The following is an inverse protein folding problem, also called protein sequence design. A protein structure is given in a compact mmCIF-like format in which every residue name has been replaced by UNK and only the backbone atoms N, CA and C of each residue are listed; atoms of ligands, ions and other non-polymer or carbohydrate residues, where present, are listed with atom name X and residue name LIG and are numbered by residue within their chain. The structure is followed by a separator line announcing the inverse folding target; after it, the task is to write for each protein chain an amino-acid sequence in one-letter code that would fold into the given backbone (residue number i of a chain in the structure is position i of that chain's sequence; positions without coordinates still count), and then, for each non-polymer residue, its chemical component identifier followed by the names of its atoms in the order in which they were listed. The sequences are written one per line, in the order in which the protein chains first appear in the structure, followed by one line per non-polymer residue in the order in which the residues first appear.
data_IF_248720128262
#
_entry.id   IF_248720128262
#
_cell.length_a   1.000
_cell.length_b   1.000
_cell.length_c   1.000
_cell.angle_alpha   90.00
_cell.angle_beta   90.00
_cell.angle_gamma   90.00
#
_symmetry.space_group_name_H-M   'P 1'
#
loop_
_entity.id
_entity.type
_entity.pdbx_description
1 polymer ?
#
# COMPACT_ATOMS: atom_id res chain seq x y z
N UNK A 1 8.57 20.97 -11.28
CA UNK A 1 7.41 19.56 -10.55
C UNK A 1 7.95 19.07 -10.08
N UNK A 2 7.56 18.45 -8.76
CA UNK A 2 7.73 17.66 -8.26
C UNK A 2 7.74 16.48 -8.52
N UNK A 3 8.90 15.87 -8.61
CA UNK A 3 8.61 13.94 -8.94
C UNK A 3 7.72 13.22 -7.61
N UNK A 4 6.87 12.45 -8.18
CA UNK A 4 6.18 11.08 -7.67
C UNK A 4 6.49 10.05 -7.00
N UNK A 5 6.50 9.19 -5.29
CA UNK A 5 6.85 8.51 -5.28
C UNK A 5 5.66 7.25 -4.39
N UNK A 6 5.65 6.35 -4.40
CA UNK A 6 4.54 5.42 -3.60
C UNK A 6 5.42 4.77 -2.53
N UNK A 7 5.26 4.20 -1.92
CA UNK A 7 5.15 2.95 -0.75
C UNK A 7 4.22 2.57 -1.37
N UNK A 8 4.14 1.37 -1.79
CA UNK A 8 2.75 0.17 -2.21
C UNK A 8 2.69 -0.88 -1.40
N UNK A 9 3.53 -1.13 -0.94
CA UNK A 9 3.88 -2.57 -0.03
C UNK A 9 4.58 -2.52 0.60
N UNK A 10 5.41 -3.96 0.89
CA UNK A 10 4.35 -4.48 1.17
C UNK A 10 3.57 -4.62 2.84
N UNK A 11 2.59 -4.85 3.22
CA UNK A 11 1.79 -4.86 4.24
C UNK A 11 2.86 -5.54 5.70
N UNK A 12 2.85 -5.18 6.61
CA UNK A 12 3.46 -5.59 7.41
C UNK A 12 4.90 -5.43 7.69
N UNK A 13 5.75 -5.07 6.83
CA UNK A 13 7.00 -5.50 6.09
C UNK A 13 8.03 -4.12 6.80
N UNK A 14 7.27 -3.10 7.36
CA UNK A 14 8.67 -1.77 8.04
C UNK A 14 8.16 -0.88 7.00
N UNK A 15 6.87 -0.59 6.04
CA UNK A 15 6.42 0.70 5.78
C UNK A 15 6.29 1.96 6.21
N UNK A 16 6.03 1.72 7.95
CA UNK A 16 5.54 2.71 8.55
C UNK A 16 6.84 3.25 9.14
N UNK A 17 8.09 2.50 9.34
CA UNK A 17 9.22 3.03 9.66
C UNK A 17 9.84 3.62 8.92
N UNK A 18 9.90 2.90 7.28
CA UNK A 18 10.31 4.34 5.93
C UNK A 18 9.57 5.35 5.94
N UNK A 19 8.15 5.23 6.46
CA UNK A 19 7.58 6.81 5.60
C UNK A 19 8.03 7.69 7.10
N UNK A 20 8.43 7.29 8.15
CA UNK A 20 8.74 7.87 9.15
C UNK A 20 10.28 8.33 8.81
N UNK A 21 11.05 7.95 8.58
CA UNK A 21 13.05 8.17 8.22
C UNK A 21 12.60 9.28 7.08
N UNK A 22 11.75 8.82 5.96
CA UNK A 22 11.63 9.83 4.75
C UNK A 22 10.57 10.82 5.00
N UNK A 23 10.52 11.70 6.43
CA UNK A 23 9.75 12.34 6.48
C UNK A 23 10.59 13.41 7.18
N UNK A 24 11.33 12.92 7.45
CA UNK A 24 13.22 13.67 8.08
C UNK A 24 13.65 13.95 7.31
N UNK A 25 13.13 14.00 5.88
CA UNK A 25 14.48 13.90 4.75
C UNK A 25 13.98 15.79 4.43
N UNK A 26 14.42 16.76 4.08
CA UNK A 26 14.22 18.31 4.10
C UNK A 26 13.55 18.19 3.00
N UNK A 27 14.03 17.48 1.93
CA UNK A 27 13.70 17.40 0.15
C UNK A 27 11.87 16.98 0.18
N UNK A 28 11.81 16.00 0.73
CA UNK A 28 10.70 15.01 0.83
C UNK A 28 9.90 15.68 1.52
N UNK A 29 8.34 15.30 0.49
CA UNK A 29 6.78 15.56 1.43
C UNK A 29 6.40 14.25 1.62
N UNK A 30 5.93 14.01 2.26
CA UNK A 30 4.99 12.42 2.49
C UNK A 30 3.76 13.28 2.55
N UNK A 31 2.50 12.50 2.53
CA UNK A 31 1.24 12.77 2.45
C UNK A 31 0.73 12.79 4.01
N UNK A 32 -0.04 14.22 4.30
CA UNK A 32 -0.46 14.41 5.36
C UNK A 32 -2.08 14.18 5.48
N UNK A 33 -2.92 13.67 6.20
CA UNK A 33 -2.02 12.39 7.86
C UNK A 33 -1.66 11.62 6.96
N UNK A 34 -0.24 11.15 7.64
CA UNK A 34 0.00 9.64 7.57
C UNK A 34 -0.95 8.87 7.84
N UNK A 35 -1.89 9.15 8.73
CA UNK A 35 -3.03 7.67 8.76
C UNK A 35 -4.43 8.70 9.22
N UNK A 36 -5.12 7.59 8.77
CA UNK A 36 -5.07 7.10 7.48
C UNK A 36 -4.43 7.08 6.42
N UNK A 37 -4.16 6.01 5.90
CA UNK A 37 -3.26 5.84 4.67
C UNK A 37 -4.25 6.87 3.70
N UNK A 38 -3.65 7.46 2.44
CA UNK A 38 -4.47 8.17 1.70
C UNK A 38 -5.81 7.45 0.72
N UNK A 39 -5.28 5.52 0.12
CA UNK A 39 -6.04 5.24 -0.51
C UNK A 39 -7.04 5.47 -1.82
N UNK A 40 -5.98 7.39 -2.06
CA UNK A 40 -6.64 7.69 -2.94
C UNK A 40 -6.84 7.42 -4.22
N UNK A 41 -5.69 6.52 -4.93
CA UNK A 41 -6.55 5.61 -6.33
C UNK A 41 -7.30 4.02 -5.87
N UNK A 42 -7.55 3.83 -4.79
CA UNK A 42 -9.04 3.07 -4.93
C UNK A 42 -10.23 3.57 -5.64
N UNK A 43 -9.82 4.88 -5.65
CA UNK A 43 -11.43 5.40 -6.70
C UNK A 43 -10.90 5.31 -7.77
N UNK A 44 -11.99 5.07 -8.81
CA UNK A 44 -12.15 4.39 -10.20
C UNK A 44 -11.82 6.26 -10.88
N UNK A 45 -12.30 6.96 -10.34
CA UNK A 45 -12.33 8.74 -10.53
C UNK A 45 -11.30 9.91 -10.29
N UNK A 46 -10.01 8.97 -9.89
CA UNK A 46 -9.05 9.27 -8.93
C UNK A 46 -7.80 9.71 -10.32
N UNK A 47 -7.88 9.53 -11.41
CA UNK A 47 -6.86 10.09 -12.32
C UNK A 47 -7.71 11.15 -13.02
N UNK A 48 -8.85 12.20 -12.72
CA UNK A 48 -9.66 12.70 -13.03
C UNK A 48 -9.47 14.14 -12.06
N UNK A 49 -9.09 13.52 -10.97
CA UNK A 49 -8.73 14.66 -9.48
C UNK A 49 -7.31 14.51 -8.57
N UNK A 50 -6.79 14.75 -9.47
CA UNK A 50 -5.25 14.85 -9.18
C UNK A 50 -4.88 16.07 -8.39
N UNK A 51 -5.49 17.23 -8.98
CA UNK A 51 -5.64 18.42 -8.14
C UNK A 51 -6.25 18.44 -6.84
N UNK A 52 -6.85 17.57 -6.72
CA UNK A 52 -7.69 17.83 -5.24
C UNK A 52 -6.65 16.85 -4.26
N UNK A 53 -6.29 15.70 -5.35
CA UNK A 53 -5.38 14.45 -4.20
C UNK A 53 -4.13 15.61 -3.41
N UNK A 54 -3.35 16.34 -4.83
CA UNK A 54 -2.53 17.60 -3.88
C UNK A 54 -2.62 18.09 -3.32
N UNK A 55 -3.67 18.84 -3.43
CA UNK A 55 -4.41 19.53 -2.34
C UNK A 55 -4.78 19.58 -0.93
N UNK A 56 -5.34 18.05 -1.09
CA UNK A 56 -5.55 17.29 -0.03
C UNK A 56 -4.42 17.10 1.00
N UNK A 57 -3.15 16.46 0.53
CA UNK A 57 -2.00 15.52 0.97
C UNK A 57 -0.65 16.14 0.94
N UNK A 58 -0.61 17.40 0.28
CA UNK A 58 0.50 18.03 0.38
C UNK A 58 0.52 20.02 0.34
N UNK A 59 1.33 20.67 1.51
CA UNK A 59 1.09 21.74 1.23
C UNK A 59 2.74 22.72 1.70
N UNK A 60 3.40 21.86 1.02
CA UNK A 60 5.21 22.56 0.77
C UNK A 60 4.99 22.48 -0.68
N UNK A 61 5.72 24.20 -1.36
CA UNK A 61 6.20 24.27 -2.37
C UNK A 61 7.14 24.02 -2.66
N UNK A 62 8.05 23.94 -1.48
CA UNK A 62 9.28 23.62 -1.76
C UNK A 62 9.83 22.40 -1.86
N UNK A 63 9.25 21.05 -2.06
CA UNK A 63 9.85 20.06 -2.05
C UNK A 63 9.56 19.65 -3.14
N UNK A 64 11.40 19.21 -3.76
CA UNK A 64 11.58 18.23 -5.11
C UNK A 64 10.74 16.65 -5.15
N UNK A 65 10.26 16.39 -4.00
CA UNK A 65 9.66 15.19 -3.81
C UNK A 65 8.56 14.88 -3.60
N UNK A 66 7.49 14.32 -3.90
CA UNK A 66 6.24 14.23 -2.84
C UNK A 66 6.00 12.59 -2.66
N UNK A 67 5.89 11.75 -1.88
CA UNK A 67 5.25 10.37 -1.46
C UNK A 67 3.94 10.10 -1.05
N UNK A 68 3.53 9.39 -1.71
CA UNK A 68 2.01 8.28 -0.39
C UNK A 68 2.37 7.14 -0.19
N UNK A 69 2.29 6.83 1.18
CA UNK A 69 2.26 5.38 1.89
C UNK A 69 0.76 4.69 1.32
N UNK A 70 0.66 3.90 1.04
CA UNK A 70 -1.13 3.30 0.45
C UNK A 70 -0.52 1.86 0.51
N UNK A 71 -0.23 1.17 1.73
CA UNK A 71 0.55 -0.39 1.30
C UNK A 71 -0.68 -1.34 0.78
N UNK A 72 -1.66 -1.14 0.67
CA UNK A 72 -2.83 -1.98 -0.09
C UNK A 72 -2.45 -1.71 -1.89
N UNK A 73 -1.91 -0.84 -1.93
CA UNK A 73 -1.67 -0.58 -3.48
C UNK A 73 -0.82 -2.17 -4.06
N UNK A 74 -0.37 -2.10 -3.63
CA UNK A 74 0.44 -3.91 -4.28
C UNK A 74 -0.53 -4.87 -4.50
N UNK A 75 -1.59 -4.72 -3.86
CA UNK A 75 -2.74 -5.90 -3.99
C UNK A 75 -4.31 -5.47 -5.17
N UNK A 76 -4.05 -4.55 -5.85
CA UNK A 76 -4.76 -4.27 -6.69
C UNK A 76 -4.15 -3.53 -8.12
N UNK A 77 -4.24 -4.14 -9.52
CA UNK A 77 -4.19 -4.12 -10.70
C UNK A 77 -4.75 -2.91 -10.93
N UNK A 78 -5.49 -2.60 -10.71
CA UNK A 78 -6.59 -1.40 -11.25
C UNK A 78 -5.81 0.21 -10.34
N UNK A 79 -5.20 -0.18 -9.61
CA UNK A 79 -4.60 0.87 -8.67
C UNK A 79 -3.40 1.17 -9.11
N UNK A 80 -2.31 0.66 -10.13
CA UNK A 80 -1.38 0.04 -10.82
C UNK A 80 -1.46 1.00 -12.26
N UNK A 81 -2.69 1.00 -12.76
CA UNK A 81 -2.99 1.94 -13.80
C UNK A 81 -3.17 3.05 -13.44
N UNK A 82 -4.25 3.34 -12.75
CA UNK A 82 -4.41 4.24 -12.64
C UNK A 82 -3.60 5.29 -11.80
N UNK A 83 -2.16 4.70 -11.24
CA UNK A 83 -1.05 5.61 -10.99
C UNK A 83 -0.05 5.76 -12.05
N UNK A 84 -0.43 4.75 -12.96
CA UNK A 84 0.84 5.00 -13.97
C UNK A 84 0.09 6.29 -14.83
N UNK A 85 -1.23 6.27 -15.00
CA UNK A 85 -2.15 7.43 -16.03
C UNK A 85 -1.60 8.88 -15.65
N UNK A 86 -1.40 9.09 -14.10
CA UNK A 86 -1.76 10.27 -13.78
C UNK A 86 -0.08 10.41 -13.28
N UNK A 87 1.01 9.92 -12.90
CA UNK A 87 2.23 10.35 -12.57
C UNK A 87 3.15 8.96 -13.39
N UNK A 88 3.14 8.87 -14.50
CA UNK A 88 3.76 7.52 -15.74
C UNK A 88 5.15 8.12 -15.28
N UNK A 89 6.32 8.84 -14.56
CA UNK A 89 7.34 9.27 -13.81
C UNK A 89 7.69 8.93 -12.63
N UNK A 90 6.51 7.94 -12.01
CA UNK A 90 6.68 7.49 -10.53
C UNK A 90 7.41 6.84 -9.95
N UNK A 91 8.38 6.84 -8.96
CA UNK A 91 9.15 5.50 -8.32
C UNK A 91 7.76 4.89 -7.41
N UNK A 92 8.23 3.76 -7.22
CA UNK A 92 7.40 2.46 -6.73
C UNK A 92 8.43 2.11 -5.82
N UNK A 93 7.80 1.99 -4.80
CA UNK A 93 8.65 1.47 -3.45
C UNK A 93 8.07 -0.15 -2.37
N UNK A 94 8.56 -0.84 -2.99
CA UNK A 94 8.39 -2.56 -1.91
C UNK A 94 9.40 -2.33 -0.09
N UNK A 95 8.71 -2.43 0.06
CA UNK A 95 9.73 -3.31 1.61
C UNK A 95 9.11 -4.97 1.64
N UNK A 96 10.01 -5.86 1.09
CA UNK A 96 9.34 -7.18 1.44
C UNK A 96 10.54 -7.55 2.51
N UNK A 97 9.37 -8.75 3.34
CA UNK A 97 9.77 -9.63 4.53
C UNK A 97 9.77 -10.54 4.12
N UNK A 98 10.16 -11.74 5.06
CA UNK A 98 10.29 -13.14 4.50
C UNK A 98 8.44 -13.61 5.07
N UNK A 99 7.81 -14.26 3.92
CA UNK A 99 6.17 -14.18 3.46
C UNK A 99 5.88 -14.79 5.07
N UNK A 100 7.00 -15.69 5.09
CA UNK A 100 6.19 -16.50 6.83
C UNK A 100 5.67 -15.73 8.00
N UNK A 101 7.19 -14.75 8.15
CA UNK A 101 7.10 -13.74 8.91
C UNK A 101 6.46 -12.46 8.86
N UNK A 102 6.05 -12.45 7.42
CA UNK A 102 4.64 -10.79 6.84
C UNK A 102 3.74 -11.85 7.35
N UNK A 103 3.36 -13.02 6.87
CA UNK A 103 1.85 -13.89 7.91
C UNK A 103 1.34 -13.73 8.94
N UNK A 104 2.18 -14.46 10.17
CA UNK A 104 2.35 -14.10 11.34
C UNK A 104 2.03 -12.67 11.98
N UNK A 105 2.75 -11.51 11.41
CA UNK A 105 3.01 -10.89 11.67
C UNK A 105 1.37 -9.64 11.42
N UNK A 106 1.37 -10.22 10.15
CA UNK A 106 -0.34 -10.04 9.96
C UNK A 106 -1.60 -10.60 10.92
N UNK A 107 -1.78 -12.08 11.03
CA UNK A 107 -1.96 -12.90 11.77
C UNK A 107 -2.25 -11.91 12.95
N UNK A 108 -1.20 -11.82 13.68
CA UNK A 108 -1.11 -11.06 15.22
C UNK A 108 -1.75 -9.79 15.17
N UNK A 109 -1.62 -8.92 13.91
CA UNK A 109 -1.79 -7.21 13.45
C UNK A 109 -4.01 -7.49 13.61
N UNK A 110 -3.88 -8.73 12.95
CA UNK A 110 -5.95 -9.02 13.03
C UNK A 110 -6.08 -9.26 14.31
N UNK A 111 -5.40 -10.19 14.83
CA UNK A 111 -5.71 -10.45 16.31
C UNK A 111 -6.35 -9.48 17.09
N UNK A 112 -4.99 -8.18 17.18
CA UNK A 112 -4.74 -7.05 18.10
C UNK A 112 -6.10 -6.38 17.56
N UNK A 113 -6.42 -6.23 16.60
CA UNK A 113 -7.29 -5.15 15.93
C UNK A 113 -8.98 -5.60 15.83
N UNK A 114 -9.01 -7.08 16.31
CA UNK A 114 -10.27 -7.95 16.61
C UNK A 114 -11.12 -7.91 15.41
N UNK A 115 -10.39 -8.38 14.23
CA UNK A 115 -10.57 -8.57 12.47
C UNK A 115 -10.53 -10.19 13.10
N UNK A 116 -9.62 -11.22 13.76
CA UNK A 116 -9.55 -12.39 13.58
C UNK A 116 -9.68 -12.87 14.84
N UNK A 117 -10.80 -14.31 14.94
CA UNK A 117 -10.68 -14.96 15.91
C UNK A 117 -10.55 -16.50 16.14
N UNK A 118 -9.96 -16.74 14.68
CA UNK A 118 -9.91 -18.42 14.67
C UNK A 118 -8.19 -18.62 14.66
N UNK A 119 -8.34 -19.49 15.28
CA UNK A 119 -6.79 -19.98 16.02
C UNK A 119 -5.93 -19.91 14.89
N UNK A 120 -4.38 -19.68 14.71
CA UNK A 120 -3.16 -19.26 13.94
C UNK A 120 -3.10 -20.07 13.16
N UNK A 121 -3.45 -21.71 13.61
CA UNK A 121 -3.30 -23.21 12.69
C UNK A 121 -3.82 -23.07 11.69
N UNK A 122 -5.34 -22.57 11.70
CA UNK A 122 -6.48 -22.61 10.64
C UNK A 122 -6.66 -21.61 10.07
N UNK A 123 -6.28 -20.25 10.62
CA UNK A 123 -5.73 -19.22 10.04
C UNK A 123 -4.97 -18.97 8.98
N UNK A 124 -3.97 -19.80 8.87
CA UNK A 124 -2.74 -19.89 8.30
C UNK A 124 -2.96 -21.21 7.50
N UNK A 125 -3.70 -22.10 7.66
CA UNK A 125 -3.26 -23.25 6.71
C UNK A 125 -4.43 -23.96 5.88
N UNK A 126 -5.77 -22.91 6.27
CA UNK A 126 -7.02 -23.16 4.97
C UNK A 126 -7.09 -21.78 4.25
N UNK A 127 -6.73 -21.96 2.92
CA UNK A 127 -7.27 -20.85 1.83
C UNK A 127 -8.43 -20.73 2.00
N UNK A 128 -9.45 -21.19 2.24
CA UNK A 128 -11.00 -20.82 2.26
C UNK A 128 -11.45 -19.80 3.65
N UNK A 129 -10.56 -20.30 4.54
CA UNK A 129 -10.77 -18.71 5.73
C UNK A 129 -10.40 -17.31 4.99
N UNK A 130 -9.09 -17.45 4.02
CA UNK A 130 -9.01 -16.13 3.15
C UNK A 130 -10.16 -15.22 2.49
N UNK A 131 -11.80 -16.14 2.07
CA UNK A 131 -12.31 -15.73 1.47
C UNK A 131 -14.04 -14.84 2.51
N UNK A 132 -13.29 -15.64 3.71
CA UNK A 132 -14.19 -15.08 4.91
C UNK A 132 -15.00 -14.00 4.78
N UNK A 133 -16.25 -13.67 4.79
CA UNK A 133 -16.99 -12.04 5.21
C UNK A 133 -16.20 -11.66 6.14
N UNK A 134 -15.95 -10.37 5.87
CA UNK A 134 -16.17 -9.41 6.62
C UNK A 134 -16.12 -8.00 6.55
N UNK A 135 -16.43 -7.19 7.86
CA UNK A 135 -16.89 -5.60 7.37
C UNK A 135 -16.59 -4.64 6.80
N UNK A 136 -16.50 -4.60 5.68
CA UNK A 136 -16.10 -3.14 4.25
C UNK A 136 -16.13 -2.18 5.05
N UNK A 137 -17.34 -1.90 5.98
CA UNK A 137 -16.96 -0.29 6.87
C UNK A 137 -15.85 0.08 7.40
N UNK A 138 -14.98 -1.17 7.94
CA UNK A 138 -13.78 -0.70 8.94
C UNK A 138 -12.72 -1.07 8.38
N UNK A 139 -12.70 -1.84 6.91
CA UNK A 139 -11.67 -2.03 6.24
C UNK A 139 -11.47 -1.52 4.77
N UNK A 140 -10.87 -0.80 4.93
CA UNK A 140 -10.87 0.05 2.97
C UNK A 140 -9.17 -0.83 2.46
N UNK A 141 -9.74 -1.48 1.53
CA UNK A 141 -8.53 -1.46 0.08
C UNK A 141 -7.69 -3.37 0.43
N UNK A 142 -8.16 -3.68 1.69
CA UNK A 142 -7.51 -4.88 1.56
C UNK A 142 -8.62 -5.91 2.42
N UNK A 143 -8.41 -7.05 2.25
CA UNK A 143 -9.32 -7.84 2.47
C UNK A 143 -8.35 -8.51 4.01
N UNK A 144 -8.69 -8.43 5.54
CA UNK A 144 -7.90 -8.82 6.35
C UNK A 144 -7.31 -9.98 6.20
N UNK A 145 -8.39 -11.32 5.56
CA UNK A 145 -7.74 -12.48 5.99
C UNK A 145 -6.81 -12.86 4.65
N UNK A 146 -6.01 -12.30 3.81
CA UNK A 146 -5.28 -12.35 3.01
C UNK A 146 -3.81 -12.62 3.35
N UNK A 147 -3.41 -13.85 4.65
CA UNK A 147 -2.21 -13.69 5.27
C UNK A 147 -0.95 -14.80 4.39
N UNK A 148 -1.88 -15.47 3.41
CA UNK A 148 -0.53 -16.14 2.46
C UNK A 148 -0.43 -15.44 1.40
N UNK A 149 -1.52 -15.21 0.36
CA UNK A 149 -1.79 -14.63 -0.35
C UNK A 149 -0.84 -13.31 -1.22
N UNK A 150 -0.85 -12.53 0.17
CA UNK A 150 -0.23 -11.11 0.16
C UNK A 150 1.83 -11.16 0.14
N UNK A 151 1.84 -12.96 0.61
CA UNK A 151 2.79 -13.71 0.33
C UNK A 151 3.78 -13.97 -0.77
N UNK A 152 2.80 -13.62 -1.94
CA UNK A 152 3.46 -14.10 -3.27
C UNK A 152 3.18 -13.01 -4.41
N UNK A 153 4.55 -12.45 -3.57
CA UNK A 153 5.16 -10.93 -3.89
C UNK A 153 5.23 -10.71 -5.84
N UNK A 154 6.15 -12.04 -6.12
CA UNK A 154 6.66 -12.11 -7.60
C UNK A 154 4.77 -11.44 -8.96
N UNK A 155 4.65 -12.47 -7.96
CA UNK A 155 2.99 -11.88 -8.74
C UNK A 155 2.36 -10.55 -8.57
N UNK A 156 3.00 -9.99 -7.70
CA UNK A 156 2.03 -8.36 -7.45
C UNK A 156 3.22 -7.85 -8.26
N UNK A 157 4.45 -7.98 -8.16
CA UNK A 157 5.93 -7.06 -8.89
C UNK A 157 5.19 -7.43 -10.40
N UNK A 158 5.25 -8.29 -11.25
CA UNK A 158 4.85 -8.64 -12.24
C UNK A 158 4.08 -7.88 -12.86
N UNK A 159 3.07 -7.52 -12.17
CA UNK A 159 1.68 -6.63 -12.59
C UNK A 159 2.25 -5.32 -12.42
N UNK A 160 3.24 -4.98 -11.39
CA UNK A 160 3.65 -3.40 -12.03
C UNK A 160 4.79 -3.41 -13.22
N UNK A 161 5.01 -4.89 -13.24
CA UNK A 161 6.19 -4.02 -14.29
C UNK A 161 5.70 -4.42 -15.68
N UNK A 162 4.39 -4.47 -15.81
CA UNK A 162 3.21 -4.05 -16.96
C UNK A 162 3.34 -2.89 -17.47
N UNK A 163 3.49 -1.81 -16.02
CA UNK A 163 2.81 -0.56 -16.28
C UNK A 163 4.04 0.21 -16.00
N UNK A 164 5.32 0.04 -15.30
CA UNK A 164 6.63 0.87 -14.74
C UNK A 164 7.30 0.32 -15.10
N UNK A 165 8.88 0.75 -15.94
CA UNK A 165 9.90 0.45 -15.77
C UNK A 165 10.86 -0.33 -14.86
N UNK A 166 11.51 -1.40 -15.10
CA UNK A 166 12.47 -1.86 -13.68
C UNK A 166 12.63 -0.78 -13.10
N UNK A 167 13.58 0.14 -13.80
CA UNK A 167 14.24 1.41 -13.06
C UNK A 167 13.53 2.59 -12.25
N UNK A 168 12.06 2.21 -12.08
CA UNK A 168 11.08 2.95 -11.11
C UNK A 168 10.72 2.20 -10.06
N UNK A 169 11.21 0.69 -10.09
CA UNK A 169 10.49 -0.08 -8.37
C UNK A 169 11.99 -0.63 -8.32
#
# INVERSE_FOLDING_TARGET
VSSHFFIAGAQRSGTTYLHTILTEHPEIELNQPWWPEPKFFLNEDAPSRIDEYKKKYYFRDDATLQGEKSVCYMEHSEVIERIARSFPDARIIFILRDPVDRAISNYWYSVGNKLEEAPIEQALTDESFAQRAYDNKRIIGCPPYFYLQRGKYADYLDNYLQHFDRSQI
#
